data_IF_838686678416
#
_entry.id   IF_838686678416
#
_cell.length_a   1.000
_cell.length_b   1.000
_cell.length_c   1.000
_cell.angle_alpha   90.00
_cell.angle_beta   90.00
_cell.angle_gamma   90.00
#
_symmetry.space_group_name_H-M   'P 1'
#
loop_
_entity.id
_entity.type
_entity.pdbx_description
1 polymer ?
#
# COMPACT_ATOMS: atom_id res chain seq x y z
N UNK A 1 -20.11 1.68 -4.31
CA UNK A 1 -19.10 1.89 -5.65
C UNK A 1 -19.39 2.73 -6.36
N UNK A 2 -20.65 2.80 -6.42
CA UNK A 2 -21.46 3.90 -8.21
C UNK A 2 -20.52 5.03 -7.79
N UNK A 3 -20.64 5.51 -6.91
CA UNK A 3 -20.29 7.50 -6.56
C UNK A 3 -18.82 7.16 -6.20
N UNK A 4 -18.04 6.05 -5.91
CA UNK A 4 -16.64 6.14 -5.60
C UNK A 4 -15.93 6.27 -7.58
N UNK A 5 -16.71 5.47 -8.46
CA UNK A 5 -16.32 5.55 -9.86
C UNK A 5 -16.38 6.36 -10.28
N UNK A 6 -17.70 7.08 -10.06
CA UNK A 6 -17.60 8.38 -11.00
C UNK A 6 -17.02 9.86 -10.51
N UNK A 7 -16.25 9.67 -9.25
CA UNK A 7 -15.79 11.12 -8.74
C UNK A 7 -14.22 10.76 -9.48
N UNK A 8 -13.77 9.25 -9.94
CA UNK A 8 -12.74 8.71 -10.09
C UNK A 8 -12.72 9.37 -11.38
N UNK A 9 -13.52 8.76 -12.21
CA UNK A 9 -14.01 9.20 -13.51
C UNK A 9 -13.48 10.73 -14.10
N UNK A 10 -14.57 11.45 -13.27
CA UNK A 10 -14.10 12.96 -13.20
C UNK A 10 -12.52 13.47 -13.07
N UNK A 11 -12.03 13.00 -12.10
CA UNK A 11 -10.71 13.26 -12.00
C UNK A 11 -9.98 12.90 -13.52
N UNK A 12 -10.07 11.74 -14.15
CA UNK A 12 -9.51 11.06 -15.08
C UNK A 12 -9.67 11.79 -16.31
N UNK A 13 -11.38 12.18 -16.38
CA UNK A 13 -11.39 13.21 -17.50
C UNK A 13 -10.90 14.68 -17.23
N UNK A 14 -11.22 15.05 -15.82
CA UNK A 14 -10.20 16.44 -15.63
C UNK A 14 -8.63 16.29 -16.31
N UNK A 15 -8.02 15.26 -15.64
CA UNK A 15 -6.81 15.64 -15.97
C UNK A 15 -6.52 15.11 -17.50
N UNK A 16 -7.21 14.57 -18.07
CA UNK A 16 -7.09 14.63 -19.68
C UNK A 16 -7.15 15.61 -20.32
N UNK A 17 -8.51 16.12 -20.05
CA UNK A 17 -8.43 18.02 -20.36
C UNK A 17 -7.45 18.61 -20.28
N UNK A 18 -7.15 19.02 -18.97
CA UNK A 18 -6.17 19.97 -18.46
C UNK A 18 -4.65 19.14 -19.68
N UNK A 19 -4.32 18.04 -19.43
CA UNK A 19 -3.22 17.58 -20.47
C UNK A 19 -3.41 18.33 -21.95
N UNK A 20 -4.94 18.01 -22.51
CA UNK A 20 -5.13 18.74 -24.00
C UNK A 20 -5.23 20.02 -23.73
N UNK A 21 -5.42 20.84 -22.80
CA UNK A 21 -5.24 22.50 -23.32
C UNK A 21 -3.61 22.98 -22.87
N UNK A 22 -3.22 22.38 -21.99
CA UNK A 22 -1.78 22.47 -21.55
C UNK A 22 -0.68 22.23 -23.40
N UNK A 23 -1.07 21.37 -23.79
CA UNK A 23 -0.73 20.44 -25.08
C UNK A 23 -1.03 21.96 -26.47
N UNK A 24 -2.44 22.52 -26.25
CA UNK A 24 -2.78 23.37 -26.91
C UNK A 24 -2.25 24.58 -26.75
N UNK A 25 -2.20 24.81 -25.52
CA UNK A 25 -1.17 26.30 -25.01
C UNK A 25 0.04 26.14 -25.71
N UNK A 26 0.81 25.17 -25.41
CA UNK A 26 2.48 25.10 -26.02
C UNK A 26 2.02 25.30 -27.47
N UNK A 27 1.43 24.72 -28.58
CA UNK A 27 1.40 24.90 -29.68
C UNK A 27 0.84 26.27 -30.25
N UNK A 28 0.20 27.06 -29.00
CA UNK A 28 -0.50 28.24 -29.76
C UNK A 28 1.01 29.37 -29.45
N UNK A 29 2.10 29.10 -28.28
CA UNK A 29 2.97 29.68 -27.99
C UNK A 29 4.06 29.53 -28.95
N UNK A 30 4.15 28.16 -29.75
CA UNK A 30 5.41 28.13 -30.44
C UNK A 30 4.77 28.80 -32.19
N UNK A 31 3.51 29.00 -32.26
CA UNK A 31 2.85 29.32 -33.56
C UNK A 31 2.69 31.08 -33.01
N UNK A 32 2.64 31.38 -32.05
CA UNK A 32 2.68 32.86 -31.60
C UNK A 32 4.80 33.47 -31.88
N UNK A 33 5.40 32.62 -31.51
CA UNK A 33 7.05 32.83 -30.86
C UNK A 33 7.19 33.22 -30.21
N UNK A 34 6.46 32.76 -28.95
CA UNK A 34 6.53 33.48 -27.61
C UNK A 34 6.89 32.24 -27.08
N UNK A 35 7.46 30.94 -27.44
CA UNK A 35 7.54 29.73 -26.75
C UNK A 35 9.63 30.27 -26.50
N UNK A 36 9.84 29.80 -24.56
CA UNK A 36 11.11 29.35 -24.35
C UNK A 36 11.25 28.30 -24.05
N UNK A 37 12.69 27.99 -24.26
CA UNK A 37 13.29 26.88 -23.67
C UNK A 37 12.65 26.44 -22.51
N UNK A 38 13.03 27.71 -22.03
CA UNK A 38 12.29 27.16 -20.04
C UNK A 38 10.88 26.80 -19.87
N UNK A 39 9.69 27.33 -20.49
CA UNK A 39 8.56 27.64 -20.35
C UNK A 39 8.41 26.44 -20.92
N UNK A 40 9.18 25.66 -22.34
CA UNK A 40 8.53 24.91 -22.96
C UNK A 40 9.33 23.32 -21.96
N UNK A 41 9.93 23.29 -21.27
CA UNK A 41 10.48 22.29 -20.69
C UNK A 41 9.77 22.24 -19.25
N UNK A 42 9.01 23.65 -18.54
CA UNK A 42 8.37 23.52 -17.38
C UNK A 42 7.04 23.12 -17.98
N UNK A 43 6.39 23.07 -18.77
CA UNK A 43 4.92 22.60 -19.71
C UNK A 43 5.50 20.48 -20.14
N UNK A 44 6.68 20.61 -20.60
CA UNK A 44 6.82 19.08 -20.72
C UNK A 44 6.84 18.55 -19.24
N UNK A 45 7.22 18.90 -18.31
CA UNK A 45 7.16 18.27 -17.20
C UNK A 45 5.61 18.30 -16.31
N UNK A 46 5.16 19.52 -16.79
CA UNK A 46 3.75 19.34 -15.92
C UNK A 46 2.96 17.93 -16.60
N UNK A 47 3.06 17.81 -18.04
CA UNK A 47 2.28 17.45 -18.97
C UNK A 47 2.80 15.82 -18.40
N UNK A 48 4.25 15.65 -18.19
CA UNK A 48 4.55 14.22 -17.92
C UNK A 48 4.25 13.86 -16.33
N UNK A 49 3.92 14.76 -15.40
CA UNK A 49 3.82 14.72 -14.05
C UNK A 49 2.17 14.31 -14.23
N UNK A 50 1.22 15.08 -14.56
CA UNK A 50 -0.13 14.51 -14.73
C UNK A 50 -0.19 13.27 -15.84
N UNK A 51 0.57 12.95 -16.68
CA UNK A 51 0.58 11.09 -17.22
C UNK A 51 1.07 10.04 -16.53
N UNK A 52 1.84 10.39 -15.36
CA UNK A 52 2.65 9.44 -14.72
C UNK A 52 1.83 9.62 -12.98
N UNK A 53 0.94 10.40 -12.83
CA UNK A 53 0.32 10.68 -11.83
C UNK A 53 -0.68 10.02 -11.46
N UNK A 54 -0.48 9.06 -10.09
CA UNK A 54 -1.51 8.54 -9.89
C UNK A 54 -1.65 8.83 -8.31
N UNK A 55 -3.05 8.54 -7.19
CA UNK A 55 -3.31 8.45 -6.11
C UNK A 55 -2.94 7.08 -5.13
N UNK A 56 -2.11 7.71 -4.89
CA UNK A 56 -1.46 6.51 -4.04
C UNK A 56 -2.80 6.46 -2.18
N UNK A 57 -3.26 5.21 -1.89
CA UNK A 57 -3.93 5.65 -0.62
C UNK A 57 -3.21 4.61 0.36
N UNK A 58 -2.49 4.87 1.32
CA UNK A 58 -2.15 4.57 2.49
C UNK A 58 -3.44 3.93 3.57
N UNK A 59 -3.01 2.20 3.77
CA UNK A 59 -3.66 1.72 5.21
C UNK A 59 -2.50 1.89 5.96
N UNK A 60 -3.15 2.05 7.25
CA UNK A 60 -2.38 2.25 8.41
C UNK A 60 -3.07 1.98 9.38
N UNK A 61 -2.50 1.26 10.35
CA UNK A 61 -2.65 1.11 12.04
C UNK A 61 -2.08 -0.04 12.52
N UNK A 62 -2.80 -0.12 13.71
CA UNK A 62 -2.25 -2.00 14.78
C UNK A 62 -2.76 -2.48 13.76
N UNK A 63 -1.62 -4.18 14.51
CA UNK A 63 -1.98 -5.07 14.06
C UNK A 63 -3.39 -5.50 14.42
N UNK A 64 -3.81 -6.53 13.36
CA UNK A 64 -5.73 -6.97 13.52
C UNK A 64 -6.67 -5.74 13.54
N UNK A 65 -6.30 -4.90 13.15
CA UNK A 65 -7.45 -3.47 12.89
C UNK A 65 -8.18 -3.76 11.41
N UNK A 66 -7.81 -4.68 10.78
CA UNK A 66 -8.55 -5.18 9.73
C UNK A 66 -8.30 -4.82 8.33
N UNK A 67 -7.35 -4.07 8.34
CA UNK A 67 -6.32 -3.35 7.14
C UNK A 67 -6.42 -4.45 5.73
N UNK A 68 -5.78 -5.66 5.99
CA UNK A 68 -5.84 -6.43 5.02
C UNK A 68 -7.28 -7.02 4.54
N UNK A 69 -8.35 -7.21 5.15
CA UNK A 69 -9.55 -7.20 5.05
C UNK A 69 -10.13 -6.56 4.37
N UNK A 70 -9.93 -5.42 4.68
CA UNK A 70 -10.70 -4.40 3.81
C UNK A 70 -10.10 -4.54 2.19
N UNK A 71 -8.53 -4.22 2.32
CA UNK A 71 -8.23 -4.61 1.28
C UNK A 71 -9.28 -5.86 0.19
N UNK A 72 -9.06 -6.95 0.64
CA UNK A 72 -9.63 -7.81 0.10
C UNK A 72 -10.99 -7.52 -0.03
N UNK A 73 -11.92 -6.87 0.47
CA UNK A 73 -13.29 -6.91 0.40
C UNK A 73 -13.61 -6.16 -0.90
N UNK A 74 -12.95 -4.53 -0.74
CA UNK A 74 -12.48 -3.48 -2.13
C UNK A 74 -12.32 -4.20 -3.31
N UNK A 75 -11.24 -5.21 -3.55
CA UNK A 75 -10.27 -5.95 -4.67
C UNK A 75 -10.78 -7.03 -5.18
N UNK A 76 -11.14 -7.94 -4.06
CA UNK A 76 -10.91 -9.40 -4.43
C UNK A 76 -12.26 -10.04 -3.70
N UNK A 77 -13.34 -9.38 -3.61
CA UNK A 77 -14.59 -9.83 -3.28
C UNK A 77 -15.57 -10.65 -4.17
N UNK A 78 -15.41 -10.22 -5.79
CA UNK A 78 -15.46 -10.97 -6.84
C UNK A 78 -15.53 -12.35 -7.13
N UNK A 79 -14.07 -12.67 -6.18
CA UNK A 79 -13.21 -14.07 -5.87
C UNK A 79 -13.84 -15.15 -4.84
N UNK A 80 -15.11 -14.43 -4.58
CA UNK A 80 -15.59 -15.07 -3.23
C UNK A 80 -14.73 -16.12 -2.42
N UNK A 81 -13.59 -15.48 -2.17
CA UNK A 81 -12.56 -16.01 -0.94
C UNK A 81 -11.54 -14.66 -0.72
N UNK A 82 -10.66 -15.02 0.57
CA UNK A 82 -9.72 -14.23 0.84
C UNK A 82 -8.16 -14.64 -0.21
N UNK A 83 -7.79 -13.74 -0.94
CA UNK A 83 -6.77 -13.52 -1.86
C UNK A 83 -5.50 -12.89 -0.89
N UNK A 84 -5.41 -12.26 -0.42
CA UNK A 84 -4.46 -11.63 0.68
C UNK A 84 -4.74 -12.25 1.65
N UNK A 85 -3.43 -12.90 2.37
CA UNK A 85 -3.37 -13.93 3.87
C UNK A 85 -3.79 -12.64 4.50
N UNK A 86 -4.67 -13.14 5.63
CA UNK A 86 -4.88 -12.95 6.72
C UNK A 86 -5.21 -13.65 7.37
N UNK A 87 -4.27 -14.15 8.53
CA UNK A 87 -3.86 -14.87 9.88
C UNK A 87 -4.28 -14.14 11.01
N UNK A 88 -4.56 -14.85 11.80
CA UNK A 88 -4.27 -14.12 13.23
C UNK A 88 -3.21 -15.28 14.01
N UNK A 89 -2.17 -13.68 14.01
CA UNK A 89 -1.09 -13.49 14.58
C UNK A 89 0.30 -13.42 13.44
N UNK A 90 -0.39 -13.52 12.21
CA UNK A 90 0.88 -13.39 10.87
C UNK A 90 0.24 -12.39 9.60
N UNK A 91 -0.09 -11.70 9.84
CA UNK A 91 -1.18 -10.96 8.49
C UNK A 91 0.54 -9.89 8.29
N UNK A 92 0.14 -9.59 7.08
CA UNK A 92 1.49 -8.75 5.56
C UNK A 92 2.81 -8.57 6.81
N UNK A 93 3.81 -9.34 6.36
CA UNK A 93 4.47 -9.01 6.76
C UNK A 93 5.79 -7.78 6.58
N UNK A 94 5.54 -7.56 5.20
CA UNK A 94 6.10 -6.70 4.29
C UNK A 94 5.31 -5.27 3.76
N UNK A 95 5.50 -4.29 3.83
CA UNK A 95 4.64 -3.44 2.95
C UNK A 95 4.03 -4.02 1.34
N UNK A 96 3.02 -3.79 1.01
CA UNK A 96 2.32 -4.35 -0.07
C UNK A 96 1.93 -3.06 -0.93
N UNK A 97 2.26 -3.15 -2.29
CA UNK A 97 1.85 -1.79 -3.01
C UNK A 97 1.09 -2.86 -4.49
N UNK A 98 -0.36 -2.47 -4.23
CA UNK A 98 -1.01 -2.84 -5.78
C UNK A 98 -1.03 -1.72 -6.85
N UNK A 99 -1.25 -2.07 -7.50
CA UNK A 99 -1.25 -0.87 -8.79
C UNK A 99 -1.44 -1.68 -10.04
N UNK A 100 -2.20 -1.22 -10.93
CA UNK A 100 -1.38 -1.29 -12.69
C UNK A 100 -1.07 -0.72 -13.45
N UNK A 101 -0.53 -1.14 -14.49
CA UNK A 101 0.22 -0.16 -15.34
C UNK A 101 -0.12 -1.20 -16.51
N UNK A 102 -0.54 -1.11 -17.29
CA UNK A 102 -1.31 -1.48 -18.76
C UNK A 102 0.29 -1.77 -19.76
N UNK A 103 0.91 -1.17 -19.19
CA UNK A 103 2.82 -1.30 -20.77
C UNK A 103 2.92 -2.83 -20.00
N UNK A 104 3.21 -3.28 -18.94
CA UNK A 104 3.39 -4.58 -17.98
C UNK A 104 2.37 -5.52 -18.84
N UNK A 105 3.10 -6.53 -19.60
CA UNK A 105 1.66 -7.44 -20.28
C UNK A 105 1.46 -8.54 -19.41
N UNK A 106 1.49 -8.30 -18.60
CA UNK A 106 0.77 -9.62 -17.34
C UNK A 106 0.38 -9.08 -15.58
N UNK A 107 -0.15 -9.46 -15.26
CA UNK A 107 -0.40 -9.82 -13.54
C UNK A 107 0.38 -10.15 -12.94
N UNK A 108 1.26 -9.41 -12.17
CA UNK A 108 2.40 -10.43 -11.28
C UNK A 108 2.56 -10.11 -9.97
N UNK A 109 3.36 -10.94 -9.01
CA UNK A 109 3.60 -9.95 -7.67
C UNK A 109 5.32 -10.01 -7.77
N UNK A 110 6.30 -9.41 -7.56
CA UNK A 110 7.36 -8.76 -7.24
C UNK A 110 7.46 -8.54 -6.01
N UNK A 111 8.63 -9.60 -5.34
CA UNK A 111 9.18 -9.42 -4.33
C UNK A 111 10.66 -9.21 -3.93
N UNK A 112 10.91 -8.05 -3.10
CA UNK A 112 12.41 -7.57 -2.59
C UNK A 112 12.95 -8.74 -1.83
N UNK A 113 13.82 -9.34 -2.16
CA UNK A 113 14.49 -10.14 -0.97
C UNK A 113 14.84 -9.06 0.30
N UNK A 114 15.07 -9.48 1.18
CA UNK A 114 15.49 -9.15 2.92
C UNK A 114 16.76 -8.21 3.05
N UNK A 115 17.32 -9.46 2.40
CA UNK A 115 19.53 -9.55 2.13
C UNK A 115 19.72 -7.89 1.13
N UNK A 116 18.59 -7.73 0.80
CA UNK A 116 18.83 -6.36 0.31
C UNK A 116 18.66 -5.03 0.83
N UNK A 117 18.57 -5.19 2.40
CA UNK A 117 18.98 -4.19 3.51
C UNK A 117 21.05 -3.85 3.39
N UNK A 118 21.41 -5.38 2.93
CA UNK A 118 22.52 -4.83 3.11
C UNK A 118 23.51 -4.32 1.96
N UNK A 119 21.85 -3.95 0.94
CA UNK A 119 22.94 -2.80 -0.35
C UNK A 119 22.88 -1.61 0.23
N UNK A 120 23.61 -0.90 0.22
CA UNK A 120 23.85 0.84 0.26
C UNK A 120 23.00 1.53 -1.06
N UNK A 121 21.89 0.92 -1.16
CA UNK A 121 20.93 1.04 -2.09
C UNK A 121 19.27 1.32 -1.70
N UNK A 122 18.94 2.38 -2.64
CA UNK A 122 17.80 2.93 -2.26
C UNK A 122 16.61 1.89 -2.70
N UNK A 123 15.55 1.93 -2.05
CA UNK A 123 14.13 1.15 -2.14
C UNK A 123 13.92 1.68 -3.65
N UNK A 124 13.81 3.16 -3.60
CA UNK A 124 13.56 3.99 -5.31
C UNK A 124 14.85 3.37 -6.79
N UNK A 125 15.82 3.19 -6.45
CA UNK A 125 16.75 2.44 -6.99
C UNK A 125 16.51 1.02 -7.64
N UNK A 126 16.14 0.88 -6.56
CA UNK A 126 15.85 -0.58 -6.54
C UNK A 126 14.64 -1.24 -7.15
N UNK A 127 13.48 -0.55 -7.40
CA UNK A 127 12.38 -0.37 -8.36
C UNK A 127 12.75 -0.69 -10.04
N UNK A 128 14.49 0.24 -10.27
CA UNK A 128 14.60 0.45 -11.22
C UNK A 128 15.78 -0.96 -11.75
N UNK A 129 15.81 -2.07 -10.77
CA UNK A 129 16.43 -2.94 -11.32
C UNK A 129 15.92 -4.29 -11.08
N UNK A 130 15.38 -4.59 -12.31
CA UNK A 130 14.35 -5.95 -12.53
C UNK A 130 15.16 -6.65 -11.79
N UNK A 131 16.34 -7.38 -11.66
CA UNK A 131 17.28 -8.28 -11.50
C UNK A 131 16.89 -8.36 -10.09
N UNK A 132 16.75 -7.71 -9.05
CA UNK A 132 16.77 -7.83 -7.53
C UNK A 132 15.61 -8.57 -7.18
N UNK A 133 14.37 -8.52 -8.09
CA UNK A 133 13.30 -8.79 -7.63
C UNK A 133 12.82 -10.33 -8.17
N UNK A 134 12.69 -11.54 -7.18
CA UNK A 134 11.69 -12.41 -7.37
C UNK A 134 10.34 -11.98 -8.08
N UNK A 135 9.89 -12.62 -9.48
CA UNK A 135 8.50 -12.05 -10.19
C UNK A 135 7.52 -13.34 -10.05
N UNK A 136 6.36 -13.41 -9.63
CA UNK A 136 5.44 -14.31 -9.86
C UNK A 136 4.11 -14.15 -10.26
N UNK A 137 4.08 -14.92 -11.37
CA UNK A 137 3.23 -15.11 -12.11
C UNK A 137 1.61 -14.54 -11.49
N UNK A 138 0.94 -13.74 -12.42
CA UNK A 138 -0.50 -14.06 -10.97
C UNK A 138 -1.78 -14.77 -12.29
N UNK A 139 -2.43 -15.73 -12.28
CA UNK A 139 -3.16 -15.74 -12.88
C UNK A 139 -4.57 -15.52 -12.11
N UNK A 140 -5.08 -14.38 -12.98
CA UNK A 140 -6.87 -13.45 -12.40
C UNK A 140 -7.67 -14.86 -12.28
N UNK A 141 -7.52 -15.82 -13.46
CA UNK A 141 -8.84 -16.53 -13.67
C UNK A 141 -9.04 -17.93 -12.63
N UNK A 142 -7.71 -17.83 -11.97
CA UNK A 142 -7.37 -19.09 -10.73
C UNK A 142 -7.17 -18.47 -9.50
N UNK A 143 -8.40 -18.47 -8.43
CA UNK A 143 -8.49 -18.02 -6.99
C UNK A 143 -7.23 -18.79 -6.22
N UNK A 144 -7.70 -19.90 -6.45
CA UNK A 144 -6.55 -20.71 -5.46
C UNK A 144 -4.69 -21.00 -5.96
N UNK A 145 -4.69 -20.34 -7.32
CA UNK A 145 -3.17 -19.59 -8.00
C UNK A 145 -3.05 -18.51 -7.02
N UNK A 146 -3.76 -17.61 -7.48
CA UNK A 146 -3.80 -15.95 -6.63
C UNK A 146 -3.28 -16.55 -4.99
N UNK A 147 -4.07 -16.98 -4.15
CA UNK A 147 -4.01 -17.30 -3.05
C UNK A 147 -2.49 -18.25 -2.68
N UNK A 148 -1.93 -19.14 -3.47
CA UNK A 148 -0.59 -19.42 -3.41
C UNK A 148 0.52 -18.21 -3.33
N UNK A 149 0.27 -17.64 -4.74
CA UNK A 149 1.03 -16.45 -5.27
C UNK A 149 1.34 -15.69 -4.26
N UNK A 150 -0.15 -15.52 -3.73
CA UNK A 150 -0.25 -13.86 -2.13
C UNK A 150 0.44 -14.54 -0.97
N UNK A 151 0.48 -15.82 -0.82
CA UNK A 151 0.90 -16.54 0.86
C UNK A 151 2.36 -16.58 0.86
N UNK A 152 3.26 -16.10 -0.83
CA UNK A 152 5.07 -16.10 -0.64
C UNK A 152 4.90 -14.46 0.28
N UNK A 153 3.87 -13.67 -0.11
CA UNK A 153 4.48 -12.25 0.05
C UNK A 153 4.38 -12.07 1.62
N UNK A 154 3.71 -13.18 2.57
CA UNK A 154 3.44 -13.33 4.05
C UNK A 154 4.94 -14.58 4.56
N UNK A 155 5.72 -14.97 3.43
CA UNK A 155 6.71 -15.58 3.80
C UNK A 155 7.92 -14.96 4.91
N UNK A 156 8.69 -16.41 5.55
CA UNK A 156 9.38 -15.59 6.44
C UNK A 156 10.77 -16.67 6.46
N UNK A 157 11.76 -16.46 7.02
CA UNK A 157 12.85 -17.34 6.77
C UNK A 157 13.64 -17.64 8.31
N UNK A 158 14.18 -18.51 8.43
CA UNK A 158 14.75 -18.37 9.61
C UNK A 158 16.41 -18.11 9.51
N UNK A 159 17.21 -17.42 10.49
CA UNK A 159 18.14 -17.11 10.49
C UNK A 159 18.79 -17.30 11.38
N UNK A 160 20.42 -17.02 11.78
CA UNK A 160 20.81 -16.97 13.11
C UNK A 160 20.84 -15.90 13.98
N UNK A 161 20.35 -15.43 14.59
CA UNK A 161 19.95 -14.13 15.66
C UNK A 161 22.05 -12.75 14.88
N UNK A 162 23.02 -13.05 14.91
CA UNK A 162 23.79 -12.93 14.10
C UNK A 162 23.18 -11.99 13.32
N UNK A 163 23.29 -12.74 11.93
CA UNK A 163 22.55 -12.70 10.71
C UNK A 163 21.50 -11.66 10.68
N UNK A 164 20.58 -11.86 11.82
CA UNK A 164 19.24 -10.82 12.05
C UNK A 164 19.65 -9.87 12.26
N UNK A 165 20.38 -9.56 13.40
CA UNK A 165 21.61 -8.66 13.67
C UNK A 165 22.37 -7.64 12.49
N UNK A 166 22.61 -8.26 11.88
CA UNK A 166 23.37 -7.86 10.30
C UNK A 166 22.26 -7.45 9.05
N UNK A 167 21.12 -7.33 9.29
CA UNK A 167 19.53 -7.31 8.67
C UNK A 167 19.37 -6.28 9.76
N UNK A 168 20.12 -5.73 10.64
CA UNK A 168 19.00 -4.53 11.46
C UNK A 168 17.94 -4.71 11.85
N UNK A 169 17.67 -5.80 12.20
CA UNK A 169 16.58 -6.41 13.27
C UNK A 169 17.00 -6.63 14.54
N UNK A 170 16.06 -6.06 15.73
CA UNK A 170 16.18 -5.90 17.31
C UNK A 170 15.83 -7.76 17.29
N UNK A 171 16.75 -8.74 17.75
CA UNK A 171 16.42 -10.44 17.91
C UNK A 171 15.03 -10.16 19.18
N UNK A 172 15.35 -9.34 20.31
CA UNK A 172 13.86 -9.45 21.09
C UNK A 172 12.74 -9.17 20.81
N UNK A 173 12.59 -8.06 19.27
CA UNK A 173 11.27 -8.38 18.41
C UNK A 173 11.25 -9.43 17.13
N UNK A 174 11.74 -10.41 17.16
CA UNK A 174 11.66 -11.44 16.53
C UNK A 174 10.63 -12.58 17.35
N UNK A 175 9.96 -13.29 16.22
CA UNK A 175 9.41 -14.74 16.74
C UNK A 175 10.92 -15.49 16.68
N UNK A 176 11.12 -16.69 18.02
CA UNK A 176 12.27 -17.53 17.77
C UNK A 176 11.62 -18.29 16.75
N UNK A 177 12.60 -19.18 15.74
CA UNK A 177 12.56 -20.39 14.99
C UNK A 177 12.13 -21.78 15.97
N UNK A 178 12.16 -22.62 15.30
CA UNK A 178 12.20 -24.04 16.18
C UNK A 178 13.77 -24.50 15.61
N UNK A 179 14.54 -23.78 15.26
CA UNK A 179 16.12 -24.43 14.77
C UNK A 179 16.14 -23.32 16.73
N UNK A 180 17.12 -23.87 17.49
CA UNK A 180 18.28 -23.17 18.44
C UNK A 180 18.92 -22.11 17.91
N UNK A 181 18.62 -20.98 18.56
CA UNK A 181 19.59 -19.84 18.65
C UNK A 181 19.24 -19.39 16.74
N UNK A 182 18.14 -19.43 16.28
CA UNK A 182 17.59 -19.07 15.20
C UNK A 182 16.29 -18.30 15.44
N UNK A 183 16.05 -16.74 14.66
CA UNK A 183 14.70 -16.41 14.82
C UNK A 183 14.28 -16.26 13.26
N UNK A 184 13.02 -15.77 13.06
CA UNK A 184 12.09 -15.99 12.07
C UNK A 184 12.28 -14.12 11.54
N UNK A 185 13.08 -13.96 10.45
CA UNK A 185 12.54 -12.87 9.47
C UNK A 185 11.79 -13.15 8.44
N UNK A 186 10.92 -11.36 7.83
CA UNK A 186 10.77 -11.44 7.10
C UNK A 186 11.48 -11.88 5.64
N UNK A 187 10.81 -13.00 4.79
CA UNK A 187 12.10 -13.10 2.89
C UNK A 187 12.33 -12.11 2.45
N UNK A 188 11.11 -11.09 2.81
CA UNK A 188 10.76 -9.63 1.66
C UNK A 188 10.86 -8.72 2.49
N UNK A 189 11.34 -7.20 1.74
CA UNK A 189 11.23 -6.14 1.96
C UNK A 189 10.06 -5.20 1.99
N UNK A 190 9.74 -4.56 0.28
CA UNK A 190 8.39 -4.46 -0.26
C UNK A 190 7.85 -5.73 -0.99
N UNK A 191 6.50 -5.76 -1.42
CA UNK A 191 6.07 -6.39 -2.32
C UNK A 191 5.29 -5.48 -3.18
N UNK A 192 5.07 -5.10 -4.49
CA UNK A 192 4.45 -5.06 -5.59
C UNK A 192 3.45 -5.35 -6.56
N UNK A 193 2.37 -5.64 -6.42
CA UNK A 193 1.29 -6.34 -7.52
C UNK A 193 0.96 -5.61 -8.53
N UNK A 194 1.56 -5.73 -9.87
CA UNK A 194 0.19 -5.66 -10.58
C UNK A 194 -0.63 -6.27 -10.84
N UNK A 195 -2.21 -5.82 -10.88
CA UNK A 195 -3.33 -6.64 -10.40
C UNK A 195 -4.30 -5.86 -11.50
N UNK A 196 -4.94 -6.65 -12.22
CA UNK A 196 -6.06 -6.00 -13.18
C UNK A 196 -7.14 -5.83 -12.66
N UNK A 197 -7.17 -4.42 -12.02
CA UNK A 197 -8.79 -3.95 -11.35
C UNK A 197 -9.05 -2.76 -11.83
N UNK A 198 -10.70 -2.28 -12.10
CA UNK A 198 -10.99 -1.38 -12.48
C UNK A 198 -10.66 -0.12 -12.21
N UNK A 199 -10.33 0.35 -10.17
CA UNK A 199 -9.85 1.20 -9.46
C UNK A 199 -8.14 1.45 -10.00
N UNK A 200 -7.83 0.57 -9.90
CA UNK A 200 -5.72 0.33 -10.47
C UNK A 200 -6.19 0.91 -11.30
N UNK A 201 -6.67 0.67 -12.59
CA UNK A 201 -6.68 1.34 -14.20
C UNK A 201 -7.37 2.88 -14.36
N UNK A 202 -8.04 3.26 -12.97
CA UNK A 202 -8.03 4.23 -12.95
C UNK A 202 -7.09 5.07 -12.58
N UNK A 203 -5.88 4.49 -12.01
CA UNK A 203 -4.76 5.35 -11.91
C UNK A 203 -4.64 5.22 -9.85
N UNK A 204 -5.71 4.75 -9.30
CA UNK A 204 -5.60 4.43 -8.08
C UNK A 204 -4.32 3.39 -7.60
N UNK A 205 -3.57 3.67 -6.33
CA UNK A 205 -2.25 2.86 -6.03
C UNK A 205 -2.81 1.92 -4.61
N UNK A 206 -2.36 1.21 -4.09
CA UNK A 206 -2.81 1.09 -2.69
C UNK A 206 -1.36 0.84 -2.13
N UNK A 207 -1.47 1.39 -0.68
CA UNK A 207 -0.09 0.73 0.00
C UNK A 207 -0.90 0.15 1.24
N UNK A 208 -0.65 -1.30 1.34
CA UNK A 208 -1.17 -1.99 2.28
C UNK A 208 0.14 -1.94 3.37
N UNK A 209 -0.16 -1.70 4.37
CA UNK A 209 1.21 -1.79 5.27
C UNK A 209 0.90 -2.54 6.54
N UNK A 210 2.45 -3.02 7.02
CA UNK A 210 2.18 -4.25 8.20
C UNK A 210 1.57 -3.26 9.15
N UNK A 211 1.38 -3.99 10.27
CA UNK A 211 0.99 -3.06 11.98
C UNK A 211 2.15 -2.66 11.93
N UNK A 212 2.06 -1.71 12.58
CA UNK A 212 3.40 -0.86 12.75
C UNK A 212 4.36 -1.09 13.99
N UNK A 213 2.90 -1.87 15.02
CA UNK A 213 3.93 -2.33 16.19
C UNK A 213 4.04 -4.03 15.71
N UNK A 214 3.95 -4.36 14.71
CA UNK A 214 3.95 -6.33 14.94
C UNK A 214 5.41 -6.27 14.60
N UNK A 215 5.93 -7.14 15.42
CA UNK A 215 6.46 -8.18 15.37
C UNK A 215 7.73 -8.90 14.30
N UNK A 216 9.27 -7.88 14.12
CA UNK A 216 9.72 -8.90 12.57
C UNK A 216 9.07 -7.73 11.57
N UNK A 217 8.03 -6.64 11.59
CA UNK A 217 8.22 -5.86 10.53
C UNK A 217 9.39 -4.54 10.49
N UNK A 218 9.77 -4.27 9.15
CA UNK A 218 9.82 -2.54 9.06
C UNK A 218 9.56 -1.62 9.17
N UNK A 219 8.99 -0.90 10.45
CA UNK A 219 8.18 0.34 10.53
C UNK A 219 8.85 1.35 9.73
N UNK A 220 10.06 1.47 10.12
CA UNK A 220 11.01 2.03 8.87
C UNK A 220 11.21 2.51 7.96
N UNK A 221 10.78 1.47 6.82
CA UNK A 221 10.55 1.16 5.99
C UNK A 221 9.21 1.85 5.45
N UNK A 222 8.17 1.20 6.19
CA UNK A 222 6.73 1.79 6.18
C UNK A 222 6.31 3.33 6.38
N UNK A 223 7.23 3.61 7.31
CA UNK A 223 6.76 5.17 7.37
C UNK A 223 7.67 6.05 6.21
N UNK A 224 8.50 5.41 5.52
CA UNK A 224 9.64 6.02 4.31
C UNK A 224 8.53 5.81 3.27
N UNK A 225 7.36 4.99 3.38
CA UNK A 225 6.57 5.43 2.02
C UNK A 225 5.07 5.91 2.11
N UNK A 226 5.06 6.38 3.50
CA UNK A 226 3.59 7.01 3.98
C UNK A 226 3.99 8.62 3.18
N UNK A 227 4.86 9.25 3.14
CA UNK A 227 5.39 10.87 2.58
C UNK A 227 4.82 10.53 0.76
N UNK A 228 4.37 9.57 0.44
CA UNK A 228 4.51 9.13 -0.77
C UNK A 228 3.03 9.34 -1.18
N UNK A 229 2.14 9.14 -0.59
CA UNK A 229 0.88 8.78 -0.13
C UNK A 229 -0.26 10.35 -0.38
N UNK A 230 -0.73 10.31 -1.07
CA UNK A 230 -1.43 11.49 -1.25
C UNK A 230 -3.15 11.28 -0.51
N UNK A 231 -3.40 10.31 0.60
CA UNK A 231 -4.42 9.91 1.15
C UNK A 231 -3.82 9.17 1.93
N UNK A 232 -4.11 9.18 3.29
CA UNK A 232 -3.46 8.00 4.96
C UNK A 232 -4.92 7.70 5.50
N UNK A 233 -5.21 6.50 5.38
CA UNK A 233 -6.52 5.71 6.13
C UNK A 233 -6.02 5.17 7.27
N UNK A 234 -6.26 5.94 8.18
CA UNK A 234 -6.03 4.80 9.56
C UNK A 234 -6.80 4.39 10.17
N UNK A 235 -6.71 2.94 10.42
CA UNK A 235 -8.09 2.54 10.75
C UNK A 235 -7.77 1.79 12.36
N UNK A 236 -9.00 1.84 13.32
CA UNK A 236 -9.66 1.66 14.46
C UNK A 236 -10.30 0.48 14.16
N UNK A 237 -10.38 -0.45 15.38
CA UNK A 237 -11.16 -1.11 15.85
C UNK A 237 -12.04 -1.06 16.79
N UNK A 238 -13.74 -1.15 16.42
CA UNK A 238 -14.82 -0.80 17.34
C UNK A 238 -14.79 -1.95 18.60
N UNK A 239 -14.13 -3.19 18.41
CA UNK A 239 -13.86 -3.93 19.18
C UNK A 239 -12.96 -3.90 20.37
N UNK A 240 -11.80 -2.85 20.26
CA UNK A 240 -11.12 -2.71 21.28
C UNK A 240 -10.83 -1.33 21.19
N UNK A 241 -11.52 0.10 21.01
CA UNK A 241 -11.81 1.26 20.92
C UNK A 241 -10.61 2.19 20.54
N UNK A 242 -10.37 2.75 20.63
CA UNK A 242 -9.05 3.56 20.52
C UNK A 242 -7.95 3.19 21.91
N UNK A 243 -7.05 2.74 21.66
CA UNK A 243 -5.86 1.84 22.14
C UNK A 243 -4.77 2.91 22.44
N UNK A 244 -3.78 2.67 23.58
CA UNK A 244 -2.65 3.83 23.81
C UNK A 244 -2.08 3.60 23.04
N UNK A 245 -1.65 2.58 22.01
CA UNK A 245 -0.59 1.97 20.45
C UNK A 245 -1.38 2.23 19.25
N UNK A 246 -2.70 2.92 19.55
CA UNK A 246 -3.33 3.83 18.25
C UNK A 246 -3.24 5.63 18.37
N UNK A 247 -2.72 5.68 19.46
CA UNK A 247 -2.28 7.10 20.11
C UNK A 247 -1.03 7.53 19.65
N UNK A 248 -0.10 6.52 20.44
CA UNK A 248 1.58 6.54 20.18
C UNK A 248 1.26 6.38 18.52
N UNK A 249 0.94 5.57 17.75
CA UNK A 249 1.12 5.74 16.14
C UNK A 249 0.72 6.86 15.10
N UNK A 250 -0.12 7.47 16.04
CA UNK A 250 -0.97 8.72 15.46
C UNK A 250 -0.21 10.15 15.82
N UNK A 251 0.29 10.15 16.62
CA UNK A 251 1.26 11.37 17.39
C UNK A 251 2.22 11.34 17.21
N UNK A 252 3.15 10.11 17.10
CA UNK A 252 4.54 10.14 16.09
C UNK A 252 4.81 9.83 14.84
N UNK A 253 3.61 9.34 14.27
CA UNK A 253 3.75 8.73 12.81
C UNK A 253 2.83 9.68 11.66
N UNK A 254 1.31 9.27 12.21
CA UNK A 254 0.15 10.14 11.38
C UNK A 254 0.40 11.48 11.25
N UNK A 255 0.34 11.95 12.27
CA UNK A 255 0.05 13.68 12.57
C UNK A 255 0.85 14.26 11.95
N UNK A 256 1.90 13.71 11.86
CA UNK A 256 3.42 14.64 11.44
C UNK A 256 3.61 14.50 9.35
N UNK A 257 2.35 13.52 9.28
CA UNK A 257 2.18 13.85 7.71
C UNK A 257 1.36 14.71 7.36
N UNK A 258 0.79 15.57 8.11
CA UNK A 258 -0.33 17.02 7.69
C UNK A 258 0.48 17.96 7.63
N UNK A 259 1.10 18.15 6.55
CA UNK A 259 1.60 19.09 6.20
C UNK A 259 0.52 20.26 4.82
N UNK A 260 -0.30 19.80 4.92
CA UNK A 260 -1.60 20.48 4.16
C UNK A 260 -1.82 19.87 2.73
N UNK A 261 -1.03 18.61 2.94
CA UNK A 261 -0.87 17.90 1.09
C UNK A 261 -1.56 16.73 1.01
N UNK A 262 -1.19 16.31 2.27
CA UNK A 262 -2.24 14.50 2.33
C UNK A 262 -3.32 14.66 2.96
N UNK A 263 -4.29 13.66 2.84
CA UNK A 263 -5.55 13.66 3.47
C UNK A 263 -5.20 12.25 4.41
N UNK A 264 -5.94 12.87 5.61
CA UNK A 264 -6.05 12.03 6.77
C UNK A 264 -7.23 11.50 6.90
N UNK A 265 -7.19 10.35 7.43
CA UNK A 265 -8.91 9.82 7.28
C UNK A 265 -8.52 8.49 8.49
N UNK A 266 -9.70 8.92 9.80
CA UNK A 266 -9.98 7.67 10.60
C UNK A 266 -11.15 6.99 10.11
N UNK A 267 -10.78 5.77 10.41
CA UNK A 267 -12.09 4.97 10.04
C UNK A 267 -12.17 3.60 11.22
N UNK A 268 -13.12 3.92 11.79
CA UNK A 268 -13.61 2.91 12.73
C UNK A 268 -13.97 1.64 11.45
N UNK A 269 -13.39 1.04 12.22
CA UNK A 269 -13.55 -0.70 11.56
C UNK A 269 -14.44 -1.66 12.09
N UNK A 270 -14.63 -2.83 11.88
CA UNK A 270 -15.30 -3.88 12.82
C UNK A 270 -16.76 -3.71 13.74
N UNK A 271 -17.25 -2.63 13.01
CA UNK A 271 -18.83 -1.95 13.70
C UNK A 271 -20.13 -2.81 13.84
N UNK A 272 -19.56 -4.05 13.23
CA UNK A 272 -20.69 -5.00 13.73
C UNK A 272 -20.48 -5.96 14.76
N UNK A 273 -19.31 -5.85 15.73
CA UNK A 273 -19.45 -5.88 16.68
C UNK A 273 -20.39 -5.22 18.18
N UNK A 274 -20.91 -4.27 17.60
CA UNK A 274 -21.59 -3.03 18.22
C UNK A 274 -22.96 -3.27 17.51
N UNK A 275 -23.27 -4.35 17.19
CA UNK A 275 -24.63 -4.63 16.71
C UNK A 275 -25.03 -5.74 17.89
N UNK A 276 -26.15 -5.49 18.24
CA UNK A 276 -26.90 -6.17 19.59
C UNK A 276 -27.86 -7.31 18.73
N UNK A 277 -27.80 -8.20 18.36
CA UNK A 277 -28.45 -9.47 18.27
C UNK A 277 -30.02 -9.59 18.40
N UNK A 278 -29.56 -9.13 20.13
CA UNK A 278 -30.93 -9.29 20.91
C UNK A 278 -31.95 -8.64 20.90
N UNK A 279 -31.15 -7.25 21.25
CA UNK A 279 -32.43 -5.87 21.05
C UNK A 279 -32.84 -6.04 19.84
N UNK A 280 -32.37 -6.09 19.01
CA UNK A 280 -32.44 -5.86 16.95
C UNK A 280 -32.61 -4.49 17.21
N UNK A 281 -31.87 -3.20 17.60
CA UNK A 281 -31.30 -2.33 17.39
C UNK A 281 -30.01 -2.04 17.07
N UNK A 282 -29.58 -0.91 16.54
CA UNK A 282 -28.30 -0.81 16.50
C UNK A 282 -28.11 0.22 17.43
N UNK A 283 -27.19 0.27 18.04
CA UNK A 283 -26.56 1.24 19.16
C UNK A 283 -25.59 1.84 18.34
N UNK A 284 -25.52 2.13 17.06
CA UNK A 284 -24.16 2.24 16.34
C UNK A 284 -24.07 3.98 16.57
N UNK A 285 -24.94 4.89 16.75
CA UNK A 285 -25.41 6.07 16.97
C UNK A 285 -24.92 6.62 18.45
N UNK A 286 -25.13 5.63 19.70
CA UNK A 286 -24.91 5.86 20.65
C UNK A 286 -23.36 5.30 21.43
N UNK A 287 -23.00 4.43 20.26
CA UNK A 287 -21.33 3.64 21.00
C UNK A 287 -20.38 4.59 19.96
N UNK A 288 -20.78 5.69 19.02
CA UNK A 288 -19.43 6.79 18.25
C UNK A 288 -19.24 7.86 18.40
#
# INVERSE_FOLDING_TARGET
MERLDRQVDAYVNWKRDLIREITRYRSWLIHNRLNSGALDARLDRAIKQLRTDHITLAFVGEFSRGKTELINSLFFSTYGQRILPSRAGRTTMCPTELFFDPRLERSFIRLLPIESRLEDTSIAQLKRMPHFWLKLPLNLDDPDSMIEAFSQVAAVKSVPVEQAIELGFHPDALESSDIAGEVLVPAWRPAMVNFDHPLLRQGLRILDTPGLNALGSEPELTLSMLPSAQAVVFLLSADTGVTASDMDIWQQHIRQLDDGQQRLFAVLNKIDVLWDDVSGEAFVEDAI
#
